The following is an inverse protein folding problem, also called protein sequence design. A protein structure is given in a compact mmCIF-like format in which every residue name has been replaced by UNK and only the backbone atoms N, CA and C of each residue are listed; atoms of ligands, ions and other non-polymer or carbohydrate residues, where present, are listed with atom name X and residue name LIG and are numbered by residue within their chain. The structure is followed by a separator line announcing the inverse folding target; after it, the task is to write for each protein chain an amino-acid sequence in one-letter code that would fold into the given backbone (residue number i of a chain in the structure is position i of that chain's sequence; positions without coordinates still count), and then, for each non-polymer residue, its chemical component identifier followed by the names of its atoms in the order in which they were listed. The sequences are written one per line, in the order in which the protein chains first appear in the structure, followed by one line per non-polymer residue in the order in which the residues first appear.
data_IF_143799888951
#
_entry.id   IF_143799888951
#
_cell.length_a   1.000
_cell.length_b   1.000
_cell.length_c   1.000
_cell.angle_alpha   90.00
_cell.angle_beta   90.00
_cell.angle_gamma   90.00
#
_symmetry.space_group_name_H-M   'P 1'
#
loop_
_entity.id
_entity.type
_entity.pdbx_description
1 polymer ?
#
# COMPACT_ATOMS: atom_id res chain seq x y z
N UNK A 1 -11.79 -7.82 10.99
CA UNK A 1 -11.50 -8.72 9.83
C UNK A 1 -10.06 -8.18 9.28
N UNK A 2 -9.07 -7.04 9.48
CA UNK A 2 -8.14 -6.67 9.41
C UNK A 2 -7.31 -7.07 9.95
N UNK A 3 -7.75 -7.38 11.11
CA UNK A 3 -6.60 -7.86 12.24
C UNK A 3 -6.74 -9.06 12.17
N UNK A 4 -7.79 -10.33 12.01
CA UNK A 4 -7.94 -11.50 11.64
C UNK A 4 -7.00 -11.92 10.49
N UNK A 5 -6.67 -11.47 9.71
CA UNK A 5 -6.19 -11.73 8.24
C UNK A 5 -4.80 -11.19 8.68
N UNK A 6 -4.39 -9.88 9.76
CA UNK A 6 -2.73 -9.63 9.98
C UNK A 6 -2.57 -11.16 10.80
N UNK A 7 -3.06 -11.33 11.75
CA UNK A 7 -2.79 -12.44 13.07
C UNK A 7 -2.84 -13.81 12.25
N UNK A 8 -3.70 -14.32 11.16
CA UNK A 8 -4.00 -15.79 10.94
C UNK A 8 -2.92 -16.03 9.57
N UNK A 9 -2.56 -14.77 8.53
CA UNK A 9 -2.02 -15.17 7.48
C UNK A 9 -0.41 -13.83 7.15
N UNK A 10 -0.55 -12.68 8.07
CA UNK A 10 0.47 -11.86 7.33
C UNK A 10 1.62 -12.75 8.67
N UNK A 11 1.39 -12.38 10.00
CA UNK A 11 2.18 -12.48 11.35
C UNK A 11 2.83 -13.80 10.85
N UNK A 12 2.10 -15.28 10.67
CA UNK A 12 2.90 -16.42 10.47
C UNK A 12 3.62 -16.36 9.27
N UNK A 13 3.27 -15.57 8.45
CA UNK A 13 3.83 -15.92 6.99
C UNK A 13 5.76 -15.00 7.41
N UNK A 14 5.08 -14.16 7.52
CA UNK A 14 6.54 -12.92 8.23
C UNK A 14 7.77 -13.98 9.22
N UNK A 15 6.91 -14.75 10.33
CA UNK A 15 7.55 -15.61 11.00
C UNK A 15 8.51 -16.53 10.81
N UNK A 16 8.35 -17.24 9.53
CA UNK A 16 9.08 -18.09 8.94
C UNK A 16 9.60 -17.36 7.40
N UNK A 17 9.46 -16.25 7.09
CA UNK A 17 10.27 -15.67 5.56
C UNK A 17 11.02 -14.33 6.02
N UNK A 18 12.21 -14.97 7.15
CA UNK A 18 13.28 -13.94 7.40
C UNK A 18 13.95 -13.60 6.70
N UNK A 19 14.88 -12.44 5.88
CA UNK A 19 15.32 -12.05 5.10
C UNK A 19 17.03 -12.30 5.77
N UNK A 20 18.03 -12.67 5.09
CA UNK A 20 19.17 -13.33 5.65
C UNK A 20 20.04 -11.69 5.51
N UNK A 21 20.87 -11.15 6.52
CA UNK A 21 21.68 -9.56 6.08
C UNK A 21 22.36 -10.30 4.87
N UNK A 22 22.93 -9.18 4.14
CA UNK A 22 24.16 -9.35 3.10
C UNK A 22 25.32 -10.02 3.57
N UNK A 23 25.59 -9.70 5.04
CA UNK A 23 26.87 -10.21 5.40
C UNK A 23 26.74 -11.47 5.71
N UNK A 24 25.62 -12.20 6.09
CA UNK A 24 25.67 -13.90 5.94
C UNK A 24 25.32 -14.22 4.92
N UNK A 25 25.02 -13.74 3.75
CA UNK A 25 24.55 -14.16 2.41
C UNK A 25 25.60 -15.21 1.76
N UNK A 26 25.74 -16.65 1.58
CA UNK A 26 26.96 -17.29 0.97
C UNK A 26 27.49 -17.92 2.18
N UNK A 27 27.45 -17.74 3.07
CA UNK A 27 27.70 -17.98 4.69
C UNK A 27 29.50 -17.95 4.59
N UNK A 28 30.35 -18.28 5.61
CA UNK A 28 31.30 -17.98 5.96
C UNK A 28 32.52 -18.07 4.55
N UNK A 29 32.37 -19.04 3.88
CA UNK A 29 33.04 -19.27 2.36
C UNK A 29 32.68 -18.37 1.18
N UNK A 30 31.63 -17.96 1.38
CA UNK A 30 30.85 -17.33 -0.34
C UNK A 30 30.46 -18.38 -1.22
N UNK A 31 30.31 -19.93 -0.82
CA UNK A 31 30.15 -20.66 -2.35
C UNK A 31 28.81 -19.97 -3.13
N UNK A 32 29.31 -19.89 -3.85
CA UNK A 32 28.17 -19.45 -5.72
C UNK A 32 27.05 -20.11 -5.47
N UNK A 33 26.81 -21.70 -5.10
CA UNK A 33 25.38 -22.07 -5.27
C UNK A 33 24.55 -21.65 -3.94
N UNK A 34 25.14 -21.52 -2.44
CA UNK A 34 24.59 -21.20 -1.41
C UNK A 34 24.30 -19.64 -1.63
N UNK A 35 25.11 -18.56 -1.92
CA UNK A 35 25.11 -17.16 -2.12
C UNK A 35 23.71 -17.00 -3.43
N UNK A 36 23.14 -17.88 -4.44
CA UNK A 36 22.46 -18.09 -5.03
C UNK A 36 21.09 -18.41 -4.42
N UNK A 37 20.80 -19.27 -3.70
CA UNK A 37 20.01 -19.93 -2.51
C UNK A 37 19.45 -18.84 -1.26
N UNK A 38 20.84 -17.96 -1.01
CA UNK A 38 19.72 -16.83 -0.18
C UNK A 38 18.97 -15.99 -0.34
N UNK A 39 19.95 -15.29 -1.53
CA UNK A 39 19.36 -14.62 -2.81
C UNK A 39 18.12 -14.77 -3.09
N UNK A 40 17.85 -16.07 -3.51
CA UNK A 40 16.30 -16.50 -3.71
C UNK A 40 15.70 -16.62 -2.74
N UNK A 41 15.98 -17.15 -1.45
CA UNK A 41 15.40 -16.88 -0.12
C UNK A 41 14.83 -15.18 -0.29
N UNK A 42 16.01 -14.12 -0.02
CA UNK A 42 15.73 -12.85 0.48
C UNK A 42 14.63 -12.52 -1.15
N UNK A 43 14.74 -12.71 -2.40
CA UNK A 43 13.49 -12.26 -3.16
C UNK A 43 12.06 -12.74 -2.71
N UNK A 44 12.02 -14.09 -2.07
CA UNK A 44 11.00 -14.57 -1.35
C UNK A 44 10.41 -13.82 -0.77
N UNK A 45 10.88 -13.68 0.58
CA UNK A 45 10.83 -12.74 1.39
C UNK A 45 10.53 -11.61 1.10
N UNK A 46 10.92 -10.50 -0.18
CA UNK A 46 10.62 -9.20 -0.38
C UNK A 46 9.47 -9.37 -1.08
N UNK A 47 9.37 -10.44 -1.86
CA UNK A 47 8.20 -10.46 -2.73
C UNK A 47 6.85 -10.59 -1.65
N UNK A 48 6.94 -11.29 -0.99
CA UNK A 48 5.89 -12.07 -0.13
C UNK A 48 5.39 -10.44 0.74
N UNK A 49 6.12 -9.50 0.90
CA UNK A 49 6.04 -8.69 1.84
C UNK A 49 5.04 -7.98 0.29
N UNK A 50 5.69 -7.57 -0.18
CA UNK A 50 5.09 -6.69 -1.31
C UNK A 50 3.72 -7.54 -1.81
N UNK A 51 3.50 -8.65 -1.93
CA UNK A 51 2.16 -9.44 -2.33
C UNK A 51 1.23 -9.23 -1.30
N UNK A 52 1.83 -9.20 0.28
CA UNK A 52 0.47 -8.89 1.41
C UNK A 52 0.39 -7.24 1.37
N UNK A 53 1.07 -6.57 1.01
CA UNK A 53 1.03 -4.83 0.88
C UNK A 53 -0.10 -4.97 -0.05
N UNK A 54 0.42 -5.47 -1.21
CA UNK A 54 -1.19 -5.09 -2.80
C UNK A 54 -2.36 -6.35 -2.05
N UNK A 55 -2.35 -7.12 -1.16
CA UNK A 55 -3.18 -7.45 -1.04
C UNK A 55 -4.08 -6.28 0.04
N UNK A 56 -3.41 -6.49 1.02
CA UNK A 56 -4.29 -5.12 1.94
C UNK A 56 -5.07 -3.90 1.19
N UNK A 57 -4.08 -3.39 0.57
CA UNK A 57 -4.19 -2.06 -0.36
C UNK A 57 -5.93 -2.53 -1.14
N UNK A 58 -5.79 -3.49 -2.14
CA UNK A 58 -6.71 -4.25 -2.57
C UNK A 58 -8.20 -4.30 -2.06
N UNK A 59 -7.57 -5.17 -0.61
CA UNK A 59 -9.50 -5.70 0.32
C UNK A 59 -9.31 -4.18 1.10
N UNK A 60 -8.61 -3.45 1.52
CA UNK A 60 -9.25 -1.73 1.79
C UNK A 60 -9.79 -1.17 0.49
N UNK A 61 -9.44 -1.02 -0.45
CA UNK A 61 -10.22 -0.24 -1.45
C UNK A 61 -11.61 -0.86 -2.26
N UNK A 62 -11.71 -2.45 -2.25
CA UNK A 62 -12.80 -3.03 -2.24
C UNK A 62 -14.35 -2.36 -1.53
N UNK A 63 -13.69 -2.64 -0.16
CA UNK A 63 -14.68 -2.71 1.29
C UNK A 63 -15.06 -1.12 1.08
N UNK A 64 -14.10 0.04 0.87
CA UNK A 64 -14.87 0.98 1.09
C UNK A 64 -15.39 1.45 -0.03
N UNK A 65 -15.19 0.96 -1.48
CA UNK A 65 -16.04 1.24 -2.41
C UNK A 65 -17.60 0.34 -2.13
N UNK A 66 -17.45 -0.85 -1.55
CA UNK A 66 -18.22 -1.39 -1.28
C UNK A 66 -19.62 -0.28 -0.49
N UNK A 67 -18.60 -0.16 1.02
CA UNK A 67 -19.08 0.42 1.71
C UNK A 67 -19.87 2.06 1.56
N UNK A 68 -19.25 2.44 1.04
CA UNK A 68 -19.40 4.03 -0.09
C UNK A 68 -20.52 4.11 -0.99
N UNK A 69 -20.82 2.94 -1.47
CA UNK A 69 -21.78 2.92 -2.66
C UNK A 69 -23.25 2.78 -1.65
N UNK A 70 -22.95 1.83 -0.43
CA UNK A 70 -24.30 1.53 0.28
C UNK A 70 -24.81 2.84 0.95
N UNK A 71 -23.73 3.91 1.11
CA UNK A 71 -23.98 4.78 1.99
C UNK A 71 -24.52 5.56 1.32
N UNK A 72 -23.64 6.01 -0.04
CA UNK A 72 -23.49 7.42 -0.77
C UNK A 72 -24.40 6.90 -1.94
N UNK A 73 -25.96 6.37 -2.18
CA UNK A 73 -26.36 5.37 -3.59
C UNK A 73 -26.36 7.03 -4.54
N UNK A 74 -26.51 8.38 -4.15
CA UNK A 74 -26.42 9.41 -5.20
C UNK A 74 -24.93 9.65 -5.96
N UNK A 75 -23.78 9.04 -5.26
CA UNK A 75 -22.51 9.41 -5.49
C UNK A 75 -21.55 7.85 -6.49
N UNK A 76 -22.62 6.80 -6.65
CA UNK A 76 -22.39 5.40 -7.42
C UNK A 76 -21.49 5.53 -8.30
N UNK A 77 -21.76 6.52 -9.40
CA UNK A 77 -21.24 6.46 -10.79
C UNK A 77 -19.45 7.13 -10.14
N UNK A 78 -19.27 8.28 -9.61
CA UNK A 78 -17.96 8.92 -9.09
C UNK A 78 -17.40 8.07 -7.91
N UNK A 79 -18.07 7.22 -7.27
CA UNK A 79 -17.55 5.95 -6.06
C UNK A 79 -17.09 4.76 -7.16
N UNK A 80 -17.58 4.11 -8.15
CA UNK A 80 -17.06 3.28 -9.12
C UNK A 80 -15.78 3.89 -10.16
N UNK A 81 -15.90 4.77 -10.14
CA UNK A 81 -15.09 5.75 -11.38
C UNK A 81 -13.74 5.88 -10.53
N UNK A 82 -13.71 6.33 -9.21
CA UNK A 82 -12.55 6.88 -8.39
C UNK A 82 -11.07 6.12 -8.29
N UNK A 83 -10.42 6.70 -8.47
CA UNK A 83 -9.04 5.17 -8.05
C UNK A 83 -8.76 5.59 -6.45
N UNK A 84 -8.06 4.82 -6.12
CA UNK A 84 -7.75 4.55 -4.24
C UNK A 84 -7.47 6.44 -3.74
N UNK A 85 -6.98 7.50 -4.44
CA UNK A 85 -7.12 8.33 -3.55
C UNK A 85 -8.09 9.26 -3.87
N UNK A 86 -9.25 9.15 -5.09
CA UNK A 86 -9.93 10.06 -4.79
C UNK A 86 -11.29 9.47 -4.34
N UNK A 87 -11.21 8.06 -3.86
CA UNK A 87 -12.26 7.54 -2.83
C UNK A 87 -11.85 7.96 -1.64
N UNK A 88 -10.92 8.21 -1.00
CA UNK A 88 -10.46 9.10 -0.20
C UNK A 88 -10.51 10.60 0.21
N UNK A 89 -10.36 10.98 -0.85
CA UNK A 89 -10.93 12.24 -1.32
C UNK A 89 -12.56 12.34 -0.87
N UNK A 90 -13.51 12.11 -1.79
CA UNK A 90 -14.26 11.96 -1.96
C UNK A 90 -15.03 11.99 -0.22
N UNK A 91 -14.44 11.62 1.16
CA UNK A 91 -14.74 10.82 1.95
C UNK A 91 -14.89 12.57 3.06
N UNK A 92 -14.17 13.17 2.64
CA UNK A 92 -13.73 14.46 3.30
C UNK A 92 -14.20 14.72 5.02
N UNK A 93 -13.31 13.19 5.24
CA UNK A 93 -13.03 12.73 6.88
C UNK A 93 -12.01 13.50 7.30
N UNK A 94 -11.58 14.22 8.74
CA UNK A 94 -10.41 14.26 9.03
C UNK A 94 -10.01 12.95 9.98
N UNK A 95 -10.07 12.08 9.36
CA UNK A 95 -9.27 10.77 9.81
C UNK A 95 -8.18 10.97 8.68
N UNK A 96 -6.99 10.82 9.52
CA UNK A 96 -5.32 10.75 8.61
C UNK A 96 -5.29 9.71 7.54
N UNK A 97 -5.43 9.45 6.70
CA UNK A 97 -5.37 8.90 4.98
C UNK A 97 -4.00 8.81 5.17
N UNK A 98 -3.07 9.21 5.66
CA UNK A 98 -1.18 9.59 4.36
C UNK A 98 -0.88 7.98 4.41
N UNK A 99 -0.94 7.44 5.34
CA UNK A 99 -0.42 5.94 5.51
C UNK A 99 -1.34 5.16 4.34
N UNK A 100 -2.49 5.24 4.18
CA UNK A 100 -3.40 4.97 3.66
C UNK A 100 -3.24 5.47 2.37
N UNK A 101 -3.06 6.56 1.98
CA UNK A 101 -2.51 6.95 0.57
C UNK A 101 -1.23 6.38 -0.01
N UNK A 102 -0.31 6.28 0.27
CA UNK A 102 1.10 5.32 0.30
C UNK A 102 0.76 4.03 0.27
N UNK A 103 -0.20 3.16 0.97
CA UNK A 103 -0.57 1.59 0.91
C UNK A 103 -1.60 2.16 -0.59
N UNK A 104 -2.15 2.64 -0.85
CA UNK A 104 -2.57 2.39 -2.29
C UNK A 104 -1.54 3.28 -3.79
N UNK A 105 -0.99 4.27 -3.19
CA UNK A 105 -0.01 4.15 -4.29
C UNK A 105 0.85 2.60 -4.31
N UNK A 106 1.54 2.14 -3.14
CA UNK A 106 2.28 1.04 -3.18
C UNK A 106 1.27 0.19 -4.07
N UNK A 107 -0.33 -0.37 -3.76
CA UNK A 107 -0.49 -1.60 -4.26
C UNK A 107 -0.65 -1.10 -5.59
N UNK A 108 -0.74 -0.12 -6.26
CA UNK A 108 -0.87 0.15 -7.56
C UNK A 108 0.45 -0.35 -7.88
N UNK A 109 1.54 0.34 -7.71
CA UNK A 109 2.85 -0.25 -7.98
C UNK A 109 3.22 -0.87 -8.29
N UNK A 110 2.96 -1.82 -6.95
CA UNK A 110 3.20 -3.89 -7.29
C UNK A 110 1.87 -4.40 -8.05
N UNK A 111 0.93 -3.76 -8.44
CA UNK A 111 0.40 -4.22 -9.50
C UNK A 111 0.27 -3.87 -10.84
N UNK A 112 1.48 -2.63 -10.96
CA UNK A 112 1.37 -2.36 -12.22
C UNK A 112 2.85 -1.79 -12.90
N UNK A 113 3.45 -2.09 -12.05
CA UNK A 113 5.14 -1.89 -12.09
C UNK A 113 5.35 -0.49 -12.10
N UNK A 114 5.98 -0.05 -13.52
CA UNK A 114 6.30 0.93 -13.37
C UNK A 114 5.21 1.84 -13.94
N UNK A 115 5.38 3.17 -13.77
CA UNK A 115 4.12 4.48 -14.06
C UNK A 115 4.07 4.86 -12.77
N UNK A 116 3.09 6.21 -12.75
CA UNK A 116 3.53 7.70 -12.25
C UNK A 116 3.23 6.98 -10.57
N UNK A 117 2.47 5.78 -10.33
CA UNK A 117 2.75 5.72 -8.76
C UNK A 117 4.15 5.04 -8.13
N UNK A 118 4.97 4.01 -9.08
CA UNK A 118 6.23 4.10 -9.19
C UNK A 118 6.95 5.28 -8.71
N UNK A 119 7.27 6.34 -9.92
CA UNK A 119 7.55 7.51 -9.76
C UNK A 119 7.43 8.61 -8.18
N UNK A 120 5.99 8.10 -7.90
CA UNK A 120 5.53 9.06 -6.47
C UNK A 120 6.34 8.51 -5.71
N UNK A 121 6.90 7.00 -5.48
CA UNK A 121 6.84 6.33 -4.30
C UNK A 121 8.72 6.11 -4.62
N UNK A 122 8.95 6.45 -5.63
CA UNK A 122 10.66 6.65 -5.76
C UNK A 122 11.15 7.91 -5.27
N UNK A 123 10.55 9.07 -5.07
CA UNK A 123 10.68 10.44 -4.83
C UNK A 123 10.30 10.21 -3.06
N UNK A 124 9.42 9.77 -2.50
CA UNK A 124 8.82 9.69 -1.14
C UNK A 124 9.00 8.26 -0.16
N UNK A 125 10.01 7.52 -0.99
CA UNK A 125 9.94 6.44 -0.06
C UNK A 125 12.02 5.91 -0.37
N UNK A 126 12.65 6.52 -0.63
CA UNK A 126 13.76 6.36 -0.52
C UNK A 126 14.35 5.56 0.22
N UNK A 127 14.24 4.76 1.35
CA UNK A 127 14.28 3.99 2.21
C UNK A 127 13.95 2.80 1.55
N UNK A 128 12.97 2.01 0.99
CA UNK A 128 13.07 0.94 0.42
C UNK A 128 14.05 0.12 -0.45
N UNK A 129 14.97 1.10 -0.85
CA UNK A 129 15.71 1.02 -2.53
C UNK A 129 17.51 1.84 -1.29
N UNK A 130 17.29 1.81 -0.48
CA UNK A 130 18.76 1.40 0.62
C UNK A 130 19.67 0.44 0.47
N UNK A 131 19.05 -0.63 0.14
CA UNK A 131 20.17 -1.72 -0.26
C UNK A 131 20.63 -1.82 -1.62
N UNK A 132 20.17 -0.78 -2.34
CA UNK A 132 20.85 -0.37 -3.70
C UNK A 132 22.32 0.67 -3.48
N UNK A 133 23.10 0.18 -4.47
CA UNK A 133 23.59 2.05 -4.60
C UNK A 133 23.32 2.48 -5.73
N UNK A 134 23.70 3.57 -5.52
CA UNK A 134 23.37 4.68 -7.21
C UNK A 134 23.27 3.92 -8.01
N UNK A 135 24.42 3.61 -8.71
CA UNK A 135 24.96 3.06 -9.92
C UNK A 135 23.61 2.04 -10.35
N UNK A 136 23.49 1.01 -8.67
CA UNK A 136 22.21 -0.08 -9.60
C UNK A 136 21.07 0.42 -9.72
N UNK A 137 20.58 1.17 -8.53
CA UNK A 137 19.62 2.08 -8.70
C UNK A 137 19.56 2.69 -9.82
N UNK A 138 20.46 3.32 -10.32
CA UNK A 138 19.81 4.11 -11.52
C UNK A 138 19.63 2.88 -13.13
N UNK A 139 20.13 2.18 -12.80
CA UNK A 139 20.02 0.96 -13.99
C UNK A 139 19.30 0.29 -13.91
N UNK A 140 18.24 0.06 -12.49
CA UNK A 140 17.50 -0.84 -12.58
C UNK A 140 16.35 0.47 -13.15
N UNK A 141 16.29 1.26 -12.60
CA UNK A 141 15.09 2.53 -12.71
C UNK A 141 15.35 2.66 -14.12
N UNK A 142 16.27 2.89 -15.11
CA UNK A 142 16.83 3.60 -16.78
C UNK A 142 15.66 2.37 -17.34
N UNK A 143 15.90 0.88 -16.66
CA UNK A 143 15.25 -0.60 -17.64
C UNK A 143 13.83 -0.71 -17.05
N UNK A 144 13.19 0.27 -16.50
CA UNK A 144 12.18 0.00 -15.94
C UNK A 144 11.58 -1.56 -15.28
N UNK A 145 12.98 -1.49 -14.05
CA UNK A 145 12.81 -2.46 -13.49
C UNK A 145 12.65 -1.97 -11.64
N UNK A 146 12.74 -0.92 -11.63
CA UNK A 146 12.99 -0.02 -10.30
C UNK A 146 11.67 -1.15 -9.06
N UNK A 147 10.68 -1.44 -9.38
CA UNK A 147 9.17 -1.89 -8.74
C UNK A 147 10.01 -3.20 -8.43
N UNK A 148 10.51 -4.36 -9.06
CA UNK A 148 10.93 -5.46 -8.85
C UNK A 148 12.14 -5.35 -7.49
N UNK A 149 13.13 -4.35 -7.43
CA UNK A 149 14.11 -4.43 -6.55
C UNK A 149 13.47 -3.73 -5.08
N UNK A 150 11.79 -3.62 -5.05
CA UNK A 150 11.42 -3.05 -3.65
C UNK A 150 11.33 -3.69 -2.62
N UNK A 151 12.24 -3.17 -1.43
CA UNK A 151 11.90 -3.81 0.05
C UNK A 151 11.10 -3.27 1.30
N UNK A 152 10.39 -3.79 1.06
CA UNK A 152 8.66 -3.28 2.06
C UNK A 152 9.68 -4.40 3.18
N UNK A 153 9.33 -3.28 4.83
CA UNK A 153 9.70 -3.51 5.90
C UNK A 153 8.65 -4.26 6.82
N UNK A 154 8.96 -5.00 7.46
CA UNK A 154 7.39 -5.91 8.70
C UNK A 154 6.89 -4.32 9.37
N UNK A 155 7.63 -3.51 9.43
CA UNK A 155 7.11 -1.95 10.34
C UNK A 155 5.94 -1.99 9.53
N UNK A 156 6.07 -1.56 7.96
CA UNK A 156 5.71 -0.67 7.15
C UNK A 156 4.38 -2.03 6.79
N UNK A 157 4.39 -3.27 7.13
CA UNK A 157 2.71 -4.03 6.86
C UNK A 157 2.27 -3.85 8.32
N UNK A 158 2.79 -3.59 9.70
CA UNK A 158 2.09 -3.54 11.12
C UNK A 158 1.27 -1.79 10.83
N UNK A 159 2.44 -1.04 9.89
CA UNK A 159 1.63 0.17 9.90
C UNK A 159 0.73 0.60 9.60
N UNK A 160 0.51 -0.20 7.89
CA UNK A 160 -0.37 -0.35 6.85
C UNK A 160 -1.96 -1.17 7.88
N UNK A 161 -1.73 -1.86 8.44
CA UNK A 161 -2.55 -2.54 9.04
C UNK A 161 -3.20 -1.34 10.04
N UNK A 162 -2.61 -0.94 11.15
CA UNK A 162 -2.82 -0.05 12.35
C UNK A 162 -3.97 1.23 11.57
N UNK A 163 -3.28 1.75 10.14
CA UNK A 163 -4.19 2.70 9.82
C UNK A 163 -5.20 2.12 9.30
N UNK A 164 -5.54 0.89 8.82
CA UNK A 164 -6.79 0.51 8.10
C UNK A 164 -7.33 0.20 9.12
N UNK A 165 -7.17 -0.35 10.42
CA UNK A 165 -7.99 -0.61 12.04
C UNK A 165 -8.59 0.66 12.33
N UNK A 166 -7.77 1.98 12.48
CA UNK A 166 -7.95 2.94 12.93
C UNK A 166 -8.92 3.58 12.06
N UNK A 167 -8.50 4.00 10.60
CA UNK A 167 -9.83 4.21 9.49
C UNK A 167 -11.21 3.71 10.00
N UNK A 168 -11.51 2.48 9.52
CA UNK A 168 -12.58 1.82 9.91
C UNK A 168 -13.59 2.16 11.26
N UNK A 169 -12.32 2.22 12.59
CA UNK A 169 -12.97 2.38 13.95
C UNK A 169 -13.20 3.84 13.65
N UNK A 170 -12.57 4.88 12.92
CA UNK A 170 -13.17 6.52 13.11
C UNK A 170 -14.26 6.53 12.13
N UNK A 171 -14.34 5.71 11.31
CA UNK A 171 -15.18 5.97 10.40
C UNK A 171 -16.54 5.27 11.07
N UNK A 172 -16.67 4.86 11.71
CA UNK A 172 -17.77 3.97 12.90
C UNK A 172 -18.13 4.80 13.54
N UNK A 173 -16.91 5.37 14.21
CA UNK A 173 -17.16 6.59 15.26
C UNK A 173 -18.45 8.05 14.87
N UNK A 174 -17.84 8.05 13.62
CA UNK A 174 -18.37 9.26 12.82
C UNK A 174 -19.89 8.95 12.29
N UNK A 175 -20.12 7.66 11.73
CA UNK A 175 -21.34 7.18 11.37
C UNK A 175 -22.34 7.42 12.26
N UNK A 176 -22.18 6.79 13.44
CA UNK A 176 -22.98 6.58 14.48
C UNK A 176 -22.85 8.37 15.16
N UNK A 177 -22.13 9.18 15.65
CA UNK A 177 -22.46 10.22 15.31
C UNK A 177 -23.74 11.10 14.66
N UNK A 178 -22.96 11.09 13.26
CA UNK A 178 -23.73 11.45 12.14
C UNK A 178 -25.04 10.95 11.80
N UNK A 179 -25.39 9.93 12.55
CA UNK A 179 -26.99 8.99 12.20
C UNK A 179 -27.78 9.53 13.38
N UNK A 180 -27.20 10.76 14.03
CA UNK A 180 -28.03 11.43 15.02
C UNK A 180 -28.74 12.70 14.61
N UNK A 181 -27.80 13.09 13.07
CA UNK A 181 -28.16 14.23 12.55
C UNK A 181 -27.84 14.19 10.87
N UNK A 182 -28.91 13.78 9.97
CA UNK A 182 -29.17 13.24 8.91
C UNK A 182 -27.59 13.58 7.60
N UNK A 183 -27.23 12.79 7.36
CA UNK A 183 -25.82 12.79 6.69
C UNK A 183 -25.90 13.86 5.69
N UNK A 184 -25.08 14.80 5.54
CA UNK A 184 -25.22 15.50 4.45
C UNK A 184 -24.02 14.77 2.97
N UNK A 185 -24.89 15.01 2.05
CA UNK A 185 -23.79 14.41 0.62
C UNK A 185 -22.56 14.55 0.99
N UNK A 186 -21.45 13.35 0.26
CA UNK A 186 -20.42 13.61 -0.23
C UNK A 186 -20.06 15.01 -0.51
N UNK A 187 -18.73 15.46 -0.33
CA UNK A 187 -18.37 16.73 -1.28
C UNK A 187 -18.07 16.30 -2.67
N UNK A 188 -18.76 16.99 -3.48
CA UNK A 188 -19.13 16.94 -4.62
C UNK A 188 -18.23 18.25 -5.12
N UNK A 189 -17.14 18.07 -5.66
CA UNK A 189 -15.58 19.42 -5.94
C UNK A 189 -16.75 20.23 -6.80
N UNK A 190 -17.14 21.64 -6.43
CA UNK A 190 -17.51 22.48 -6.71
C UNK A 190 -16.20 23.14 -7.75
N UNK A 191 -15.13 22.37 -7.37
CA UNK A 191 -14.05 23.17 -8.49
C UNK A 191 -13.43 22.69 -9.63
N UNK A 192 -14.19 21.90 -10.53
CA UNK A 192 -13.92 21.20 -11.63
C UNK A 192 -14.18 22.74 -12.51
N UNK A 193 -14.93 23.54 -12.52
CA UNK A 193 -14.40 24.94 -14.09
C UNK A 193 -13.79 25.83 -14.13
N UNK A 194 -12.76 25.68 -12.95
CA UNK A 194 -11.22 26.91 -12.99
C UNK A 194 -10.20 25.89 -14.38
N UNK A 195 -9.73 24.58 -14.75
CA UNK A 195 -9.01 24.02 -15.63
C UNK A 195 -9.45 23.92 -16.83
N UNK A 196 -10.73 24.98 -17.48
CA UNK A 196 -10.65 25.09 -18.69
C UNK A 196 -10.93 26.96 -19.18
N UNK A 197 -9.75 27.47 -18.80
CA UNK A 197 -9.57 28.63 -19.61
C UNK A 197 -8.46 28.54 -20.11
#
# INVERSE_FOLDING_TARGET
MAERYFLAVIAPTLEKLVPISQEQVGGPKKHLVQIARDNGHNELCYETRLSLALTMGAMFERRLRFWMSKTFPENATEIRTANYAGLLGLLGTDVETETLRELGTLSNTARHGEGSSADVIKDSHTRWWDHLGDILRDRYFANGLGVYTLRIADCDLKRYNRAILHFWRELAIQHRAKRRVLMPPLRSDENRVAARK
#
